data_IF_490239908316
#
_entry.id   IF_490239908316
#
_cell.length_a   1.000
_cell.length_b   1.000
_cell.length_c   1.000
_cell.angle_alpha   90.00
_cell.angle_beta   90.00
_cell.angle_gamma   90.00
#
_symmetry.space_group_name_H-M   'P 1'
#
loop_
_entity.id
_entity.type
_entity.pdbx_description
1 polymer ?
#
# COMPACT_ATOMS: atom_id res chain seq x y z
N UNK A 1 24.17 43.05 -23.31
CA UNK A 1 23.05 42.98 -23.77
C UNK A 1 22.12 42.96 -22.76
N UNK A 2 21.38 43.95 -21.48
CA UNK A 2 20.33 43.45 -20.59
C UNK A 2 18.98 42.61 -21.01
N UNK A 3 18.49 41.96 -20.35
CA UNK A 3 17.39 41.49 -20.91
C UNK A 3 16.20 41.94 -20.35
N UNK A 4 15.27 42.23 -21.51
CA UNK A 4 14.21 43.19 -21.27
C UNK A 4 13.17 42.57 -20.23
N UNK A 5 12.42 43.57 -19.59
CA UNK A 5 11.56 43.42 -18.06
C UNK A 5 11.00 42.49 -18.36
N UNK A 6 10.23 41.40 -18.23
CA UNK A 6 9.40 40.41 -18.11
C UNK A 6 7.96 41.35 -18.12
N UNK A 7 6.88 41.23 -19.07
CA UNK A 7 5.89 42.37 -18.77
C UNK A 7 4.73 41.80 -17.38
N UNK A 8 4.54 42.36 -16.48
CA UNK A 8 3.76 42.22 -15.31
C UNK A 8 2.32 41.67 -16.09
N UNK A 9 1.91 40.51 -15.57
CA UNK A 9 0.63 39.87 -16.00
C UNK A 9 -0.49 40.49 -14.94
N UNK A 10 -1.62 40.94 -15.18
CA UNK A 10 -2.99 40.73 -14.36
C UNK A 10 -3.03 39.31 -13.87
N UNK A 11 -3.45 39.47 -12.13
CA UNK A 11 -3.87 38.13 -12.19
C UNK A 11 -5.29 37.51 -12.64
N UNK A 12 -5.39 36.80 -13.37
CA UNK A 12 -6.68 36.45 -14.09
C UNK A 12 -7.43 36.12 -12.26
N UNK A 13 -8.50 36.84 -11.98
CA UNK A 13 -9.46 36.27 -10.67
C UNK A 13 -9.84 35.57 -11.32
N UNK A 14 -9.83 34.16 -10.46
CA UNK A 14 -10.03 33.04 -9.93
C UNK A 14 -10.29 32.41 -8.66
N UNK A 15 -11.19 31.29 -8.25
CA UNK A 15 -11.29 31.25 -6.84
C UNK A 15 -9.96 30.66 -6.19
N UNK A 16 -9.52 31.27 -4.63
CA UNK A 16 -7.98 31.00 -4.52
C UNK A 16 -7.60 29.60 -4.38
N UNK A 17 -6.57 29.28 -4.96
CA UNK A 17 -6.24 28.21 -4.67
C UNK A 17 -6.58 26.96 -3.53
N UNK A 18 -6.91 25.86 -4.21
CA UNK A 18 -7.04 25.02 -3.03
C UNK A 18 -5.55 24.67 -2.33
N UNK A 19 -5.65 24.80 -1.13
CA UNK A 19 -4.26 24.48 -0.44
C UNK A 19 -3.71 23.08 -1.52
N UNK A 20 -2.12 23.67 -0.97
CA UNK A 20 -1.30 22.63 -1.64
C UNK A 20 -1.21 20.87 -1.42
N UNK A 21 -1.25 20.60 -2.73
CA UNK A 21 -1.50 19.22 -2.48
C UNK A 21 -3.20 18.79 -2.23
N UNK A 22 -4.10 19.97 -2.70
CA UNK A 22 -5.70 19.41 -2.37
C UNK A 22 -6.09 19.25 -0.91
N UNK A 23 -5.46 19.49 -0.33
CA UNK A 23 -5.37 19.69 1.32
C UNK A 23 -6.31 19.83 1.57
N UNK A 24 -7.39 19.58 2.36
CA UNK A 24 -8.88 19.59 2.70
C UNK A 24 -10.11 20.00 1.70
N UNK A 25 -9.53 19.79 0.59
CA UNK A 25 -10.04 19.35 -0.95
C UNK A 25 -11.27 18.12 -0.61
N UNK A 26 -12.49 18.32 -0.67
CA UNK A 26 -13.30 16.55 -1.00
C UNK A 26 -13.62 16.31 -2.77
N UNK A 27 -12.64 15.42 -3.11
CA UNK A 27 -12.65 14.47 -4.27
C UNK A 27 -13.71 14.04 -4.67
N UNK A 28 -14.42 13.61 -3.72
CA UNK A 28 -15.48 12.37 -3.95
C UNK A 28 -16.37 11.72 -2.68
N UNK A 29 -17.40 11.40 -3.05
CA UNK A 29 -18.03 10.57 -1.82
C UNK A 29 -17.91 9.76 -1.93
N UNK A 30 -17.28 8.65 -0.62
CA UNK A 30 -17.64 7.63 -0.39
C UNK A 30 -18.21 6.47 0.58
N UNK A 31 -18.55 5.33 0.43
CA UNK A 31 -19.07 4.43 1.26
C UNK A 31 -18.08 3.32 2.32
N UNK A 32 -16.85 3.19 1.49
CA UNK A 32 -16.04 2.05 1.83
C UNK A 32 -15.21 2.40 3.35
N UNK A 33 -15.05 3.92 3.61
CA UNK A 33 -14.03 4.05 4.75
C UNK A 33 -14.17 5.46 5.49
N UNK A 34 -14.13 5.10 6.64
CA UNK A 34 -14.18 6.40 7.46
C UNK A 34 -13.37 6.58 8.04
N UNK A 35 -12.29 7.91 8.39
CA UNK A 35 -11.49 8.09 9.23
C UNK A 35 -11.37 9.37 10.32
N UNK A 36 -11.94 9.51 11.37
CA UNK A 36 -11.93 10.00 12.09
C UNK A 36 -10.33 10.74 12.83
N UNK A 37 -9.62 11.35 12.24
CA UNK A 37 -8.22 11.42 12.89
C UNK A 37 -8.06 12.06 13.75
N UNK A 38 -9.12 13.30 14.37
CA UNK A 38 -9.04 13.44 15.89
C UNK A 38 -9.22 12.51 16.90
N UNK A 39 -10.28 11.64 16.58
CA UNK A 39 -10.85 10.41 17.56
C UNK A 39 -9.69 9.26 17.89
N UNK A 40 -8.92 9.42 16.09
CA UNK A 40 -7.76 7.85 16.26
C UNK A 40 -9.02 6.93 15.87
N UNK A 41 -9.93 7.18 15.02
CA UNK A 41 -11.41 5.81 14.70
C UNK A 41 -11.06 5.88 12.80
N UNK A 42 -11.10 4.23 12.82
CA UNK A 42 -11.16 3.85 11.27
C UNK A 42 -11.52 2.93 11.35
N UNK A 43 -12.77 2.75 10.00
CA UNK A 43 -14.14 1.89 9.94
C UNK A 43 -14.11 1.02 8.66
N UNK A 44 -14.28 0.47 8.41
CA UNK A 44 -14.45 -0.45 7.08
C UNK A 44 -16.13 -1.02 6.70
N UNK A 45 -16.88 -0.09 5.90
CA UNK A 45 -17.93 -0.19 5.82
C UNK A 45 -18.95 -0.25 6.57
N UNK A 46 -18.40 0.69 7.92
CA UNK A 46 -19.32 1.18 9.41
C UNK A 46 -18.78 0.12 10.52
N UNK A 47 -17.96 -0.85 9.97
CA UNK A 47 -17.34 -1.57 11.23
C UNK A 47 -15.89 -1.19 11.45
N UNK A 48 -15.89 -1.27 13.17
CA UNK A 48 -14.43 -0.66 13.61
C UNK A 48 -13.09 -1.80 13.26
N UNK A 49 -12.38 -0.82 12.82
CA UNK A 49 -11.04 -1.97 12.08
C UNK A 49 -10.71 -2.57 12.36
N UNK A 50 -10.50 -2.62 14.57
CA UNK A 50 -10.05 -3.15 15.57
C UNK A 50 -11.04 -4.20 15.49
N UNK A 51 -12.29 -4.35 15.65
CA UNK A 51 -13.20 -5.43 15.55
C UNK A 51 -13.01 -6.57 14.17
N UNK A 52 -12.57 -5.95 13.10
CA UNK A 52 -11.99 -6.63 11.98
C UNK A 52 -10.89 -6.98 12.24
N UNK A 53 -10.43 -6.80 12.69
CA UNK A 53 -8.74 -7.19 12.65
C UNK A 53 -8.61 -8.36 14.10
N UNK A 54 -9.38 -8.29 14.25
CA UNK A 54 -9.29 -9.39 16.07
C UNK A 54 -9.96 -10.52 15.51
N UNK A 55 -11.40 -10.35 14.71
CA UNK A 55 -12.38 -11.31 14.86
C UNK A 55 -12.95 -12.12 13.51
N UNK A 56 -12.26 -10.96 12.30
CA UNK A 56 -13.06 -11.31 10.96
C UNK A 56 -11.43 -12.44 10.50
N UNK A 57 -12.17 -13.12 9.16
CA UNK A 57 -10.76 -13.56 8.39
C UNK A 57 -11.04 -12.80 7.19
N UNK A 58 -9.64 -12.30 6.77
CA UNK A 58 -9.22 -11.41 5.47
C UNK A 58 -10.04 -11.55 4.74
N UNK A 59 -10.19 -12.56 3.78
CA UNK A 59 -11.24 -12.76 2.29
C UNK A 59 -12.95 -12.49 2.90
N UNK A 60 -13.02 -12.35 4.38
CA UNK A 60 -14.56 -11.92 4.59
C UNK A 60 -14.49 -10.52 4.65
N UNK A 61 -13.23 -9.53 5.11
CA UNK A 61 -13.20 -8.16 4.92
C UNK A 61 -13.23 -8.11 3.51
N UNK A 62 -12.62 -8.58 2.57
CA UNK A 62 -12.32 -8.15 1.24
C UNK A 62 -13.87 -8.34 0.63
N UNK A 63 -14.69 -9.07 1.15
CA UNK A 63 -16.24 -9.59 0.52
C UNK A 63 -16.96 -8.53 0.99
N UNK A 64 -16.95 -7.87 2.35
CA UNK A 64 -17.72 -7.04 3.04
C UNK A 64 -16.71 -5.21 2.16
N UNK A 65 -15.53 -5.36 1.80
CA UNK A 65 -15.20 -3.98 0.92
C UNK A 65 -15.88 -4.00 -0.28
N UNK A 66 -15.89 -4.99 -1.50
CA UNK A 66 -16.34 -5.04 -2.64
C UNK A 66 -18.23 -5.17 -2.73
N UNK A 67 -18.82 -5.53 -2.02
CA UNK A 67 -20.03 -5.68 -1.90
C UNK A 67 -20.51 -5.13 -0.65
N UNK A 68 -20.23 -4.56 0.10
CA UNK A 68 -20.90 -3.89 1.03
C UNK A 68 -21.83 -4.85 2.06
N UNK A 69 -21.66 -5.55 2.06
CA UNK A 69 -22.25 -6.57 3.01
C UNK A 69 -21.49 -7.73 3.72
N UNK A 70 -21.65 -7.87 4.36
CA UNK A 70 -21.00 -9.61 4.89
C UNK A 70 -21.37 -10.92 4.47
N UNK A 71 -20.15 -11.61 3.85
CA UNK A 71 -21.11 -12.87 3.61
C UNK A 71 -21.08 -13.52 4.11
N UNK A 72 -22.49 -14.84 3.39
CA UNK A 72 -23.20 -16.13 3.78
C UNK A 72 -21.57 -17.03 4.22
N UNK A 73 -21.56 -17.67 4.64
CA UNK A 73 -20.90 -18.97 4.74
C UNK A 73 -20.55 -19.49 3.22
N UNK A 74 -22.04 -19.65 2.33
CA UNK A 74 -21.71 -20.16 0.84
C UNK A 74 -20.76 -19.50 0.33
N UNK A 75 -21.46 -17.82 0.01
CA UNK A 75 -20.70 -16.83 -0.07
C UNK A 75 -19.28 -16.59 -0.39
N UNK A 76 -18.86 -17.28 1.16
CA UNK A 76 -17.13 -17.08 1.26
C UNK A 76 -16.46 -18.07 1.16
N UNK A 77 -17.04 -19.57 1.12
CA UNK A 77 -16.40 -20.74 0.82
C UNK A 77 -16.52 -20.48 -1.15
N UNK A 78 -17.16 -19.86 -1.56
CA UNK A 78 -17.24 -19.61 -3.16
C UNK A 78 -16.33 -19.45 -3.37
N UNK A 79 -16.26 -17.86 -2.80
CA UNK A 79 -15.10 -16.70 -3.01
C UNK A 79 -13.53 -17.40 -2.85
N UNK A 80 -13.48 -18.03 -1.65
CA UNK A 80 -12.10 -18.83 -1.33
C UNK A 80 -11.69 -19.52 -2.74
N UNK A 81 -12.97 -20.35 -3.00
CA UNK A 81 -12.71 -21.65 -4.41
C UNK A 81 -12.13 -20.66 -5.13
N UNK A 82 -13.00 -19.83 -5.85
CA UNK A 82 -12.30 -18.84 -6.95
C UNK A 82 -11.18 -18.57 -6.97
N UNK A 83 -10.57 -17.83 -5.74
CA UNK A 83 -9.56 -17.53 -5.60
C UNK A 83 -8.18 -18.69 -5.44
N UNK A 84 -8.70 -19.95 -4.94
CA UNK A 84 -7.91 -21.16 -4.69
C UNK A 84 -7.40 -21.62 -6.47
N UNK A 85 -8.63 -21.45 -7.31
CA UNK A 85 -8.42 -21.73 -8.34
C UNK A 85 -7.44 -20.40 -9.50
N UNK A 86 -7.12 -19.84 -9.01
CA UNK A 86 -6.45 -18.66 -9.88
C UNK A 86 -5.21 -17.99 -8.71
N UNK A 87 -4.79 -19.04 -8.14
CA UNK A 87 -3.34 -18.43 -7.43
C UNK A 87 -2.39 -18.75 -8.46
N UNK A 88 -2.01 -19.71 -9.21
CA UNK A 88 -1.00 -19.72 -9.80
C UNK A 88 -0.39 -18.51 -10.98
N UNK A 89 0.68 -18.17 -11.35
CA UNK A 89 0.91 -17.45 -12.00
C UNK A 89 1.08 -17.97 -13.46
N UNK A 90 0.69 -16.96 -14.74
CA UNK A 90 1.09 -17.32 -15.94
C UNK A 90 2.64 -17.79 -16.18
N UNK A 91 2.59 -18.90 -17.43
CA UNK A 91 3.93 -18.94 -17.67
C UNK A 91 4.92 -18.32 -18.27
N UNK A 92 4.12 -16.87 -18.56
CA UNK A 92 4.68 -15.56 -19.17
C UNK A 92 5.32 -14.64 -17.97
N UNK A 93 4.70 -14.86 -17.06
CA UNK A 93 4.61 -13.91 -15.70
C UNK A 93 6.32 -14.62 -15.19
N UNK A 94 6.09 -16.20 -15.18
CA UNK A 94 7.54 -16.37 -14.48
C UNK A 94 8.95 -16.72 -15.60
N UNK A 95 8.71 -16.37 -16.54
CA UNK A 95 9.76 -16.04 -17.66
C UNK A 95 10.27 -14.07 -17.48
N UNK A 96 8.97 -13.30 -17.25
CA UNK A 96 9.46 -11.87 -16.72
C UNK A 96 10.00 -12.05 -15.43
N UNK A 97 9.13 -13.05 -14.26
CA UNK A 97 10.38 -12.41 -12.97
C UNK A 97 12.08 -13.74 -12.80
N UNK A 98 12.29 -14.67 -14.32
CA UNK A 98 13.63 -14.52 -14.09
C UNK A 98 14.64 -13.17 -14.43
N UNK A 99 14.07 -12.35 -15.43
CA UNK A 99 14.81 -11.32 -15.72
C UNK A 99 15.12 -10.12 -14.54
N UNK A 100 13.48 -10.05 -14.07
CA UNK A 100 13.36 -8.97 -13.23
C UNK A 100 13.63 -9.17 -11.29
N UNK A 101 13.58 -10.33 -10.93
CA UNK A 101 13.32 -10.67 -9.98
C UNK A 101 14.82 -10.98 -9.01
N UNK A 102 15.57 -10.34 -9.43
CA UNK A 102 16.82 -10.22 -8.99
C UNK A 102 17.01 -9.26 -8.23
N UNK A 103 17.91 -9.40 -7.42
CA UNK A 103 18.49 -8.36 -5.84
C UNK A 103 18.29 -6.62 -6.66
N UNK A 104 19.16 -6.61 -7.37
CA UNK A 104 19.51 -5.48 -8.44
C UNK A 104 17.99 -4.94 -8.68
N UNK A 105 17.26 -5.61 -8.83
CA UNK A 105 15.47 -4.76 -9.45
C UNK A 105 14.73 -4.13 -8.51
N UNK A 106 14.75 -2.86 -7.98
CA UNK A 106 13.58 -3.02 -7.07
C UNK A 106 12.09 -3.53 -7.17
N UNK A 107 11.81 -4.28 -6.25
CA UNK A 107 10.57 -5.51 -5.65
C UNK A 107 9.45 -4.58 -6.42
N UNK A 108 9.03 -3.20 -5.88
CA UNK A 108 7.82 -2.91 -6.37
C UNK A 108 7.93 -2.25 -7.66
N UNK A 109 9.08 -2.09 -8.72
CA UNK A 109 9.51 -1.99 -10.25
C UNK A 109 8.66 -3.59 -10.82
N UNK A 110 9.54 -4.43 -10.17
CA UNK A 110 8.83 -5.60 -10.40
C UNK A 110 7.30 -5.96 -10.00
N UNK A 111 6.93 -5.63 -9.01
CA UNK A 111 5.03 -6.10 -8.93
C UNK A 111 4.55 -5.20 -9.90
N UNK A 112 4.87 -3.65 -9.98
CA UNK A 112 4.12 -2.73 -11.45
C UNK A 112 4.16 -3.59 -13.02
N UNK A 113 5.11 -3.82 -12.93
CA UNK A 113 5.59 -4.57 -14.72
C UNK A 113 4.48 -6.03 -14.53
N UNK A 114 4.96 -6.91 -13.49
CA UNK A 114 3.86 -7.84 -13.51
C UNK A 114 2.41 -7.56 -13.53
N UNK A 115 2.15 -6.71 -12.65
CA UNK A 115 1.02 -6.33 -12.63
C UNK A 115 0.43 -5.93 -14.12
N UNK A 116 0.73 -5.20 -14.81
CA UNK A 116 0.59 -4.56 -15.99
C UNK A 116 0.47 -5.42 -16.99
N UNK A 117 1.75 -6.63 -17.23
CA UNK A 117 1.77 -7.85 -17.82
C UNK A 117 0.30 -8.39 -17.71
N UNK A 118 -0.22 -8.76 -16.60
CA UNK A 118 -1.32 -9.51 -16.16
C UNK A 118 -2.43 -8.70 -16.91
N UNK A 119 -2.82 -7.44 -16.97
CA UNK A 119 -3.55 -6.79 -17.95
C UNK A 119 -3.74 -7.30 -19.14
N UNK A 120 -2.39 -7.19 -19.70
CA UNK A 120 -1.80 -7.38 -21.22
C UNK A 120 -2.34 -8.90 -21.72
N UNK A 121 -2.27 -9.66 -20.60
CA UNK A 121 -2.74 -10.91 -21.03
C UNK A 121 -4.08 -11.32 -20.51
N UNK A 122 -4.97 -10.57 -20.34
CA UNK A 122 -6.09 -10.29 -19.82
C UNK A 122 -7.14 -10.38 -21.02
N UNK A 123 -7.75 -11.55 -21.84
CA UNK A 123 -8.68 -10.96 -23.11
C UNK A 123 -9.31 -10.15 -22.50
N UNK A 124 -10.18 -9.98 -21.45
CA UNK A 124 -11.06 -8.99 -21.26
C UNK A 124 -10.98 -7.65 -20.40
N UNK A 125 -9.26 -7.44 -20.20
CA UNK A 125 -9.00 -6.64 -19.64
C UNK A 125 -9.90 -5.01 -19.87
N UNK A 126 -10.45 -4.76 -21.18
CA UNK A 126 -11.03 -3.54 -21.45
C UNK A 126 -12.65 -3.51 -20.92
N UNK A 127 -13.22 -5.04 -20.55
CA UNK A 127 -14.54 -4.79 -20.21
C UNK A 127 -14.61 -3.98 -19.03
N UNK A 128 -15.67 -3.41 -18.51
CA UNK A 128 -15.71 -2.34 -17.09
C UNK A 128 -16.87 -2.58 -16.98
N UNK A 129 -17.48 -3.86 -17.74
CA UNK A 129 -18.78 -4.16 -16.32
C UNK A 129 -18.41 -4.20 -14.84
N UNK A 130 -19.20 -4.66 -14.19
CA UNK A 130 -18.70 -4.56 -13.09
C UNK A 130 -18.59 -5.48 -12.16
N UNK A 131 -18.98 -6.80 -13.53
CA UNK A 131 -18.49 -8.46 -13.52
C UNK A 131 -17.21 -8.87 -13.48
N UNK A 132 -17.04 -8.18 -14.57
CA UNK A 132 -15.83 -8.37 -15.34
C UNK A 132 -14.36 -7.97 -14.53
N UNK A 133 -14.65 -6.66 -13.71
CA UNK A 133 -13.84 -5.86 -13.13
C UNK A 133 -13.34 -6.77 -11.49
N UNK A 134 -14.86 -7.66 -11.10
CA UNK A 134 -14.70 -8.56 -10.05
C UNK A 134 -13.86 -10.00 -10.59
N UNK A 135 -13.89 -10.68 -11.55
CA UNK A 135 -13.22 -11.57 -12.47
C UNK A 135 -12.05 -11.20 -12.37
N UNK A 136 -11.25 -10.37 -12.85
CA UNK A 136 -9.88 -9.29 -12.68
C UNK A 136 -9.23 -9.29 -11.33
N UNK A 137 -10.21 -8.76 -10.84
CA UNK A 137 -9.69 -8.48 -9.18
C UNK A 137 -9.73 -9.72 -8.72
N UNK A 138 -10.45 -10.42 -8.82
CA UNK A 138 -10.33 -11.70 -7.73
C UNK A 138 -9.07 -12.60 -8.29
N UNK A 139 -8.84 -12.56 -10.36
CA UNK A 139 -7.63 -13.19 -10.63
C UNK A 139 -5.98 -12.34 -9.90
N UNK A 140 -6.28 -11.25 -9.44
CA UNK A 140 -5.13 -10.52 -9.19
C UNK A 140 -5.11 -10.90 -7.72
N UNK A 141 -6.35 -10.54 -6.97
CA UNK A 141 -6.30 -10.67 -5.37
C UNK A 141 -5.14 -12.05 -5.15
N UNK A 142 -5.78 -13.12 -5.97
CA UNK A 142 -5.23 -14.38 -6.08
C UNK A 142 -3.93 -14.25 -6.26
N UNK A 143 -3.32 -13.61 -6.86
CA UNK A 143 -1.97 -14.24 -7.82
C UNK A 143 -1.51 -13.11 -7.07
N UNK A 144 -1.55 -11.77 -6.67
CA UNK A 144 -0.75 -11.17 -5.32
C UNK A 144 0.26 -11.96 -4.92
N UNK A 145 -0.04 -12.64 -3.73
CA UNK A 145 0.98 -13.29 -3.02
C UNK A 145 1.75 -14.39 -3.50
N UNK A 146 1.26 -14.99 -4.43
CA UNK A 146 2.13 -16.08 -5.23
C UNK A 146 3.33 -15.28 -5.78
N UNK A 147 3.21 -13.85 -6.30
CA UNK A 147 4.34 -13.43 -7.24
C UNK A 147 4.91 -12.23 -5.98
N UNK A 148 4.66 -12.50 -4.98
CA UNK A 148 5.64 -11.19 -4.11
C UNK A 148 6.15 -12.37 -3.72
N UNK A 149 6.10 -13.46 -2.89
CA UNK A 149 6.46 -14.49 -2.51
C UNK A 149 7.84 -15.34 -3.57
N UNK A 150 7.05 -15.27 -4.99
CA UNK A 150 7.83 -15.50 -6.26
C UNK A 150 9.44 -14.89 -6.28
N UNK A 151 8.92 -13.41 -6.29
CA UNK A 151 9.97 -12.41 -6.30
C UNK A 151 10.90 -12.54 -5.25
N UNK A 152 10.22 -12.98 -4.25
CA UNK A 152 11.31 -12.56 -2.54
C UNK A 152 12.28 -14.16 -2.65
N UNK A 153 11.41 -15.37 -3.16
CA UNK A 153 12.53 -16.36 -3.15
C UNK A 153 13.61 -15.95 -4.40
N UNK A 154 13.38 -15.46 -5.48
CA UNK A 154 13.98 -15.13 -6.51
C UNK A 154 15.48 -14.42 -6.31
N UNK A 155 15.21 -13.55 -5.61
CA UNK A 155 16.08 -12.26 -4.80
C UNK A 155 17.06 -13.04 -3.64
N UNK A 156 16.10 -14.26 -3.59
CA UNK A 156 17.35 -15.11 -2.40
C UNK A 156 18.19 -15.99 -3.41
N UNK A 157 17.90 -16.50 -4.90
CA UNK A 157 18.74 -17.24 -5.46
C UNK A 157 17.76 -18.66 -5.38
N UNK A 158 16.42 -18.76 -4.72
CA UNK A 158 15.75 -20.16 -4.66
C UNK A 158 14.52 -20.06 -5.73
N UNK A 159 14.43 -21.62 -6.47
CA UNK A 159 13.02 -21.30 -7.15
C UNK A 159 11.66 -21.12 -6.42
N UNK A 160 10.59 -20.12 -6.85
CA UNK A 160 9.03 -20.40 -6.11
C UNK A 160 8.88 -21.57 -6.08
N UNK A 161 8.12 -21.18 -5.17
CA UNK A 161 6.52 -22.16 -4.16
C UNK A 161 5.75 -22.47 -5.30
N UNK A 162 5.30 -23.48 -5.80
CA UNK A 162 3.71 -24.12 -6.43
C UNK A 162 2.24 -23.38 -4.73
N UNK A 163 1.31 -22.93 -5.44
CA UNK A 163 0.26 -23.08 -4.11
C UNK A 163 -0.35 -23.54 -3.88
N UNK A 164 0.02 -24.18 -2.57
CA UNK A 164 -0.45 -25.94 -2.11
C UNK A 164 -2.24 -25.52 -2.02
N UNK A 165 -2.97 -26.05 -2.44
CA UNK A 165 -4.16 -26.60 -2.87
C UNK A 165 -5.05 -26.59 -1.38
N UNK A 166 -4.27 -27.38 -0.48
CA UNK A 166 -5.25 -27.52 1.06
C UNK A 166 -5.17 -26.44 1.93
N UNK A 167 -3.64 -25.37 1.44
CA UNK A 167 -4.20 -24.23 2.14
C UNK A 167 -4.78 -23.03 2.30
N UNK A 168 -5.35 -22.51 3.38
CA UNK A 168 -6.46 -20.72 3.09
C UNK A 168 -5.76 -19.99 2.42
N UNK A 169 -6.06 -18.42 2.36
CA UNK A 169 -5.35 -17.56 0.93
C UNK A 169 -3.92 -17.34 2.17
N UNK A 170 -4.40 -16.96 3.38
CA UNK A 170 -3.21 -16.39 4.56
C UNK A 170 -2.26 -17.32 4.49
N UNK A 171 -2.31 -18.45 5.09
CA UNK A 171 -1.77 -19.18 5.31
C UNK A 171 -0.47 -19.88 3.85
N UNK A 172 -1.75 -20.11 2.54
CA UNK A 172 -0.50 -20.28 1.70
C UNK A 172 0.29 -19.21 1.13
N UNK A 173 -0.19 -18.20 1.56
CA UNK A 173 1.21 -17.01 1.21
C UNK A 173 2.57 -17.19 1.71
N UNK A 174 2.46 -17.26 3.37
CA UNK A 174 3.59 -17.82 4.06
C UNK A 174 4.06 -19.18 3.61
N UNK A 175 3.38 -19.70 3.57
CA UNK A 175 3.83 -21.35 2.82
C UNK A 175 4.73 -21.29 1.17
N UNK A 176 4.34 -20.71 0.50
CA UNK A 176 5.06 -20.16 -0.76
C UNK A 176 6.24 -19.41 -0.51
N UNK A 177 6.34 -18.70 0.52
CA UNK A 177 7.37 -17.73 0.64
C UNK A 177 8.91 -17.97 1.27
N UNK A 178 8.35 -19.12 2.87
CA UNK A 178 9.28 -19.83 3.14
C UNK A 178 9.51 -21.41 2.86
N UNK A 179 8.54 -21.87 2.03
CA UNK A 179 8.60 -23.41 1.68
C UNK A 179 8.63 -24.41 3.11
N UNK A 180 7.74 -23.61 4.11
CA UNK A 180 7.48 -24.45 5.17
C UNK A 180 5.76 -24.17 5.45
N UNK A 181 4.60 -25.20 5.70
CA UNK A 181 3.42 -24.63 6.27
C UNK A 181 3.65 -23.83 7.87
N UNK A 182 2.97 -23.05 8.09
CA UNK A 182 2.93 -22.21 9.47
C UNK A 182 2.74 -22.50 9.89
N UNK A 183 2.33 -22.29 11.06
CA UNK A 183 1.93 -22.45 12.52
C UNK A 183 0.47 -21.44 12.67
N UNK A 184 -0.09 -21.66 13.45
CA UNK A 184 -1.80 -21.45 13.29
C UNK A 184 -1.01 -20.16 14.27
N UNK A 185 -0.47 -19.48 14.69
CA UNK A 185 -0.47 -17.81 15.49
C UNK A 185 0.40 -17.32 14.15
N UNK A 186 1.31 -17.95 13.50
CA UNK A 186 1.55 -17.41 12.75
C UNK A 186 0.22 -16.92 11.31
N UNK A 187 -0.71 -17.53 11.05
CA UNK A 187 -1.72 -17.27 10.42
C UNK A 187 -2.32 -16.46 10.86
N UNK A 188 -2.87 -15.78 11.98
CA UNK A 188 -3.65 -15.03 12.51
C UNK A 188 -2.73 -13.65 12.80
N UNK A 189 -1.49 -13.83 12.82
CA UNK A 189 -0.28 -12.67 13.14
C UNK A 189 -0.61 -12.12 11.25
N UNK A 190 -0.29 -12.94 10.68
CA UNK A 190 -0.59 -12.73 8.59
C UNK A 190 -1.92 -12.17 8.45
N UNK A 191 -2.88 -12.36 8.83
CA UNK A 191 -4.23 -12.22 8.52
C UNK A 191 -4.88 -11.02 9.44
N UNK A 192 -4.29 -10.52 10.67
CA UNK A 192 -4.36 -9.21 11.43
C UNK A 192 -3.37 -8.27 10.71
N UNK A 193 -2.68 -8.72 10.12
CA UNK A 193 -1.67 -7.35 9.39
C UNK A 193 -1.97 -7.59 8.12
N UNK A 194 -2.96 -7.81 7.32
CA UNK A 194 -3.19 -8.27 6.12
C UNK A 194 -4.73 -7.16 6.17
N UNK A 195 -5.74 -7.27 7.24
CA UNK A 195 -6.68 -6.54 7.44
C UNK A 195 -6.57 -5.23 7.78
N UNK A 196 -5.45 -5.05 8.71
CA UNK A 196 -5.12 -3.32 9.22
C UNK A 196 -3.97 -2.46 7.97
N UNK A 197 -3.59 -3.49 6.87
CA UNK A 197 -3.53 -2.56 5.63
C UNK A 197 -3.96 -2.68 4.49
N UNK A 198 -5.40 -3.02 4.29
CA UNK A 198 -6.18 -3.44 3.14
C UNK A 198 -6.56 -2.20 2.84
N UNK A 199 -6.78 -1.24 3.51
CA UNK A 199 -7.76 0.06 3.25
C UNK A 199 -7.02 1.36 3.90
N UNK A 200 -7.54 2.50 3.21
CA UNK A 200 -7.12 3.82 4.42
C UNK A 200 -7.75 4.60 3.38
N UNK A 201 -8.85 4.99 3.12
CA UNK A 201 -9.77 6.05 2.40
C UNK A 201 -8.77 6.38 1.20
N UNK A 202 -9.34 7.95 0.56
CA UNK A 202 -8.25 8.60 -0.43
C UNK A 202 -7.52 8.76 -0.17
N UNK A 203 -6.32 7.97 0.06
CA UNK A 203 -4.42 8.17 -0.11
C UNK A 203 -4.54 8.22 -1.54
N UNK A 204 -3.13 8.45 -1.58
CA UNK A 204 -2.54 8.84 -2.61
C UNK A 204 -2.69 8.01 -4.15
N UNK A 205 -2.20 6.47 -3.58
CA UNK A 205 -2.79 5.05 -4.48
C UNK A 205 -3.94 4.85 -5.20
N UNK A 206 -4.71 5.21 -3.64
CA UNK A 206 -6.14 5.18 -4.14
C UNK A 206 -7.08 6.30 -4.92
N UNK A 207 -6.53 7.64 -4.58
CA UNK A 207 -6.78 8.54 -5.70
C UNK A 207 -6.16 8.62 -7.15
N UNK A 208 -5.12 7.45 -7.13
CA UNK A 208 -4.43 7.38 -9.06
C UNK A 208 -5.49 6.47 -8.98
N UNK A 209 -5.72 5.28 -8.48
CA UNK A 209 -6.88 4.14 -8.99
C UNK A 209 -8.20 5.17 -9.50
N UNK A 210 -8.28 5.82 -8.76
CA UNK A 210 -9.24 7.03 -9.07
C UNK A 210 -9.73 7.36 -10.06
N UNK A 211 -8.73 7.98 -10.48
CA UNK A 211 -8.03 8.92 -11.53
C UNK A 211 -8.13 8.21 -12.83
N UNK A 212 -7.76 7.15 -12.33
CA UNK A 212 -7.28 6.44 -13.99
C UNK A 212 -8.13 5.50 -14.32
N UNK A 213 -8.84 4.83 -13.63
CA UNK A 213 -10.42 4.06 -14.23
C UNK A 213 -11.45 5.23 -14.48
N UNK A 214 -11.70 6.22 -13.81
CA UNK A 214 -12.35 7.47 -13.71
C UNK A 214 -12.66 7.79 -15.75
N UNK A 215 -11.22 7.72 -16.36
CA UNK A 215 -10.96 8.02 -17.79
C UNK A 215 -11.72 6.62 -18.48
N UNK A 216 -12.31 5.07 -18.04
CA UNK A 216 -12.55 4.71 -18.52
C UNK A 216 -11.55 3.12 -19.20
N UNK A 217 -10.17 3.63 -18.50
CA UNK A 217 -9.08 2.54 -18.69
C UNK A 217 -9.36 1.20 -17.83
N UNK A 218 -8.41 0.14 -18.11
CA UNK A 218 -8.93 -1.25 -17.53
C UNK A 218 -8.01 -1.00 -16.00
N UNK A 219 -8.95 -2.06 -15.58
CA UNK A 219 -8.97 -2.56 -13.94
C UNK A 219 -6.89 -2.50 -13.84
N UNK A 220 -6.32 -2.96 -15.01
CA UNK A 220 -4.97 -3.26 -14.53
C UNK A 220 -4.32 -2.35 -14.57
N UNK A 221 -4.43 -1.17 -15.20
CA UNK A 221 -4.03 0.26 -15.86
C UNK A 221 -4.05 1.04 -14.09
N UNK A 222 -5.66 0.87 -13.61
CA UNK A 222 -5.88 1.57 -12.23
C UNK A 222 -4.87 1.13 -11.02
N UNK A 223 -5.02 -0.20 -11.06
CA UNK A 223 -4.19 -0.66 -10.66
C UNK A 223 -2.42 -1.01 -9.97
N UNK A 224 -1.92 -0.83 -11.60
CA UNK A 224 -0.51 -0.02 -11.88
C UNK A 224 -0.27 0.80 -11.73
N UNK A 225 -1.41 2.08 -11.35
CA UNK A 225 -0.96 3.55 -11.61
C UNK A 225 -1.34 3.53 -9.56
N UNK A 226 -2.18 2.72 -8.69
CA UNK A 226 -1.93 2.45 -7.51
C UNK A 226 -0.58 2.20 -6.82
N UNK A 227 -0.10 1.37 -7.65
CA UNK A 227 1.53 0.64 -7.09
C UNK A 227 2.39 1.86 -7.60
N UNK A 228 2.46 2.57 -9.11
CA UNK A 228 3.52 3.37 -9.33
C UNK A 228 3.54 4.68 -7.58
N UNK A 229 1.92 5.21 -7.41
CA UNK A 229 1.92 6.04 -6.37
C UNK A 229 2.29 5.41 -5.01
N UNK A 230 2.29 4.13 -4.43
CA UNK A 230 2.34 3.61 -2.91
C UNK A 230 3.98 3.30 -3.33
N UNK A 231 4.75 3.13 -4.70
CA UNK A 231 5.93 2.68 -4.52
C UNK A 231 7.08 4.38 -3.99
N UNK A 232 6.33 5.26 -3.85
CA UNK A 232 6.33 6.92 -3.42
C UNK A 232 7.05 6.97 -2.11
N UNK A 233 8.64 7.14 -1.72
CA UNK A 233 8.70 7.43 -0.53
C UNK A 233 7.95 8.06 0.41
N UNK A 234 7.00 9.06 0.21
CA UNK A 234 5.99 10.12 0.91
C UNK A 234 5.18 8.85 1.02
N UNK A 235 5.02 8.09 0.54
CA UNK A 235 3.57 7.04 0.82
C UNK A 235 3.90 5.65 1.26
N UNK A 236 3.96 4.56 0.62
CA UNK A 236 4.51 3.20 0.94
C UNK A 236 6.00 2.97 1.56
N UNK A 237 6.90 3.53 0.76
CA UNK A 237 8.27 2.94 1.04
C UNK A 237 8.93 3.58 2.63
N UNK A 238 8.01 3.70 3.71
CA UNK A 238 8.49 4.05 4.90
C UNK A 238 8.92 2.96 5.46
N UNK A 239 7.87 1.75 5.54
CA UNK A 239 8.01 0.82 6.54
C UNK A 239 8.93 0.18 5.89
N UNK A 240 9.73 -0.23 5.20
CA UNK A 240 11.29 -0.94 4.29
C UNK A 240 12.25 -0.28 5.03
N UNK A 241 12.70 0.70 5.61
CA UNK A 241 13.63 1.26 6.48
C UNK A 241 13.26 0.71 8.23
N UNK A 242 12.23 0.68 8.33
CA UNK A 242 12.20 0.40 9.92
C UNK A 242 12.92 -0.69 10.66
N UNK A 243 12.68 -2.16 10.15
CA UNK A 243 13.73 -2.74 10.83
C UNK A 243 14.99 -3.01 10.38
N UNK A 244 15.65 -2.16 9.40
CA UNK A 244 16.78 -1.38 9.05
C UNK A 244 17.71 -0.62 10.19
N UNK A 245 16.50 0.21 10.51
CA UNK A 245 16.80 1.19 11.59
C UNK A 245 16.68 0.32 13.07
N UNK A 246 16.20 -0.71 13.15
CA UNK A 246 16.05 -1.29 14.69
C UNK A 246 17.25 -1.94 14.67
N UNK A 247 17.81 -2.71 13.63
CA UNK A 247 19.50 -3.25 13.57
C UNK A 247 20.69 -2.52 14.07
N UNK A 248 20.25 -1.03 13.13
CA UNK A 248 21.20 -0.25 13.36
C UNK A 248 21.74 0.40 14.69
N UNK A 249 20.35 0.27 15.97
CA UNK A 249 20.89 0.65 17.03
C UNK A 249 20.79 -0.56 17.84
N UNK A 250 20.48 -2.05 17.14
CA UNK A 250 21.10 -2.96 17.80
C UNK A 250 20.74 -3.46 19.06
N UNK A 251 20.62 -2.58 20.01
CA UNK A 251 20.12 -2.43 21.95
C UNK A 251 19.27 -1.68 22.23
N UNK A 252 18.60 -1.97 23.39
CA UNK A 252 17.45 -0.75 23.40
C UNK A 252 18.20 0.25 24.64
N UNK A 253 19.41 0.19 25.33
CA UNK A 253 20.46 0.58 26.01
C UNK A 253 20.77 1.75 25.24
N UNK A 254 20.80 1.34 23.60
CA UNK A 254 21.52 2.49 22.26
C UNK A 254 20.34 3.50 22.19
N UNK A 255 19.06 3.11 22.35
CA UNK A 255 18.52 3.80 21.91
C UNK A 255 18.10 5.48 22.42
N UNK A 256 18.29 5.90 23.69
CA UNK A 256 18.34 7.15 24.24
C UNK A 256 19.30 8.32 22.82
N UNK A 257 20.63 7.78 23.16
CA UNK A 257 22.05 8.47 22.58
C UNK A 257 21.63 8.16 20.77
N UNK A 258 21.08 7.20 20.45
CA UNK A 258 20.53 7.53 18.97
C UNK A 258 19.72 8.25 18.95
N UNK A 259 18.53 8.54 19.37
CA UNK A 259 17.08 9.35 19.06
C UNK A 259 18.13 10.71 19.19
N UNK A 260 18.67 11.42 20.22
CA UNK A 260 19.32 12.14 20.43
C UNK A 260 20.12 12.95 19.38
N UNK A 261 21.23 12.18 18.78
CA UNK A 261 21.91 12.31 17.57
C UNK A 261 21.18 12.86 16.26
N UNK A 262 19.95 12.00 15.94
CA UNK A 262 18.81 12.06 15.07
C UNK A 262 18.28 12.93 15.35
N UNK A 263 18.21 13.60 16.32
CA UNK A 263 17.29 14.69 15.93
C UNK A 263 18.10 16.22 15.55
N UNK A 264 19.40 15.86 16.77
CA UNK A 264 20.62 16.73 16.28
C UNK A 264 20.43 17.39 14.74
N UNK A 265 20.57 15.98 14.12
CA UNK A 265 20.92 16.19 12.71
C UNK A 265 19.63 16.51 11.98
N UNK A 266 18.37 16.75 12.57
CA UNK A 266 17.12 16.81 11.89
C UNK A 266 16.95 15.72 10.92
N UNK A 267 17.40 14.41 11.40
CA UNK A 267 17.25 12.92 10.67
C UNK A 267 15.34 12.84 11.05
N UNK A 268 14.70 12.60 10.29
CA UNK A 268 13.62 11.77 10.36
C UNK A 268 13.56 10.31 10.59
N UNK A 269 13.09 10.12 11.55
CA UNK A 269 12.58 8.40 11.85
C UNK A 269 11.59 7.91 11.20
N UNK A 270 11.93 6.89 10.76
CA UNK A 270 10.44 6.28 9.59
C UNK A 270 9.77 5.87 11.20
N UNK A 271 8.54 5.24 10.51
CA UNK A 271 7.22 4.68 11.76
C UNK A 271 6.75 5.75 12.48
N UNK A 272 7.65 7.16 12.74
CA UNK A 272 6.42 7.80 13.49
C UNK A 272 5.51 9.11 12.83
N UNK A 273 4.46 9.50 13.36
CA UNK A 273 3.72 10.54 13.26
C UNK A 273 2.83 10.06 11.77
N UNK A 274 1.89 10.31 11.93
CA UNK A 274 1.07 10.65 10.61
C UNK A 274 0.08 11.61 10.17
N UNK A 275 -0.16 11.80 8.80
CA UNK A 275 -0.48 13.24 8.08
C UNK A 275 -2.13 13.34 9.00
N UNK A 276 -2.92 12.15 9.09
CA UNK A 276 -4.12 11.95 9.20
C UNK A 276 -4.66 12.32 11.06
N UNK A 277 -3.95 11.17 11.40
CA UNK A 277 -4.27 10.90 12.97
C UNK A 277 -3.27 12.19 13.82
N UNK A 278 -3.89 13.02 14.71
CA UNK A 278 -3.71 13.63 15.56
C UNK A 278 -2.93 13.01 16.68
N UNK A 279 -3.50 11.77 17.23
CA UNK A 279 -3.66 10.99 18.23
C UNK A 279 -2.47 9.79 17.96
N UNK A 280 -2.87 8.67 18.17
CA UNK A 280 -2.38 7.92 17.77
C UNK A 280 -3.80 6.63 16.70
N UNK A 281 -2.27 6.26 15.92
CA UNK A 281 -3.25 5.22 15.03
C UNK A 281 -3.79 4.32 15.15
N UNK A 282 -4.94 4.12 15.33
CA UNK A 282 -5.37 2.79 15.98
C UNK A 282 -5.17 1.46 15.51
N UNK A 283 -4.55 1.31 14.43
CA UNK A 283 -4.25 0.23 13.74
C UNK A 283 -2.66 -0.17 14.59
N UNK A 284 -1.91 0.84 15.00
CA UNK A 284 -0.43 0.35 15.67
C UNK A 284 -0.66 -0.56 16.75
N UNK A 285 -1.29 -0.32 17.70
CA UNK A 285 -1.75 -0.89 18.98
C UNK A 285 -1.89 -2.49 18.70
N UNK A 286 -2.74 -2.95 18.00
CA UNK A 286 -3.20 -4.62 16.85
C UNK A 286 -1.77 -4.63 16.49
N UNK A 287 -1.02 -4.13 15.74
CA UNK A 287 0.29 -4.01 15.30
C UNK A 287 1.36 -4.78 15.98
N UNK A 288 1.02 -4.00 17.34
CA UNK A 288 2.24 -4.27 18.46
C UNK A 288 2.22 -5.35 19.09
N UNK A 289 0.62 -5.60 19.12
CA UNK A 289 0.24 -6.75 19.81
C UNK A 289 0.87 -8.03 18.76
N UNK A 290 0.51 -8.46 17.81
CA UNK A 290 1.13 -8.87 17.09
C UNK A 290 2.22 -8.97 16.93
N UNK A 291 3.44 -7.91 16.77
CA UNK A 291 4.86 -8.33 16.40
C UNK A 291 5.70 -8.97 17.86
N UNK A 292 4.69 -8.54 19.43
CA UNK A 292 5.47 -9.18 20.29
C UNK A 292 4.93 -10.48 20.48
N UNK A 293 3.69 -11.00 20.18
CA UNK A 293 3.89 -12.58 19.64
C UNK A 293 4.98 -13.03 19.05
N UNK A 294 4.68 -12.74 17.84
CA UNK A 294 5.19 -13.55 16.54
C UNK A 294 7.08 -13.38 16.93
N UNK A 295 7.78 -11.61 16.91
CA UNK A 295 8.72 -12.12 17.62
C UNK A 295 9.49 -12.37 18.89
N UNK A 296 8.21 -13.23 19.83
CA UNK A 296 8.94 -14.21 21.01
C UNK A 296 9.64 -15.19 20.00
N UNK A 297 9.58 -15.57 18.94
CA UNK A 297 10.42 -16.89 18.21
C UNK A 297 11.01 -16.81 17.00
N UNK A 298 10.74 -15.31 16.93
CA UNK A 298 11.67 -15.00 16.04
C UNK A 298 13.14 -15.01 15.84
N UNK A 299 14.03 -15.06 14.81
CA UNK A 299 15.67 -15.00 15.16
C UNK A 299 15.93 -14.21 15.25
N UNK A 300 15.32 -12.78 15.64
CA UNK A 300 16.28 -11.83 16.35
C UNK A 300 14.85 -11.12 17.02
N UNK A 301 15.21 -11.52 18.84
CA UNK A 301 13.70 -11.30 19.21
C UNK A 301 14.15 -9.76 20.29
N UNK A 302 15.63 -9.39 20.20
CA UNK A 302 15.97 -8.27 20.73
C UNK A 302 15.26 -7.19 20.09
N UNK A 303 14.97 -7.11 18.95
CA UNK A 303 14.12 -5.92 18.17
C UNK A 303 13.30 -5.51 18.28
N UNK A 304 12.10 -6.25 19.32
CA UNK A 304 11.03 -6.05 19.72
C UNK A 304 11.09 -5.21 20.94
N UNK A 305 11.88 -5.21 21.73
CA UNK A 305 12.56 -4.75 22.49
C UNK A 305 13.30 -2.86 22.65
N UNK A 306 14.32 -3.07 21.46
CA UNK A 306 14.62 -2.07 20.72
C UNK A 306 13.52 -0.80 20.19
N UNK A 307 12.54 -1.66 19.54
CA UNK A 307 11.53 -0.67 18.79
C UNK A 307 10.53 -0.31 20.10
N UNK A 308 9.94 -1.34 21.21
CA UNK A 308 9.61 -0.49 22.25
C UNK A 308 9.94 1.09 23.02
N UNK A 309 11.87 0.42 23.33
CA UNK A 309 12.28 1.74 23.41
C UNK A 309 12.29 2.82 22.95
N UNK A 310 12.65 2.41 21.52
CA UNK A 310 12.47 4.00 20.68
C UNK A 310 11.38 4.72 20.53
N UNK A 311 10.26 4.32 20.61
CA UNK A 311 8.94 4.68 20.62
C UNK A 311 8.55 4.70 22.09
N UNK A 312 8.60 4.96 23.25
CA UNK A 312 9.08 5.62 24.14
C UNK A 312 9.73 6.74 24.37
N UNK A 313 11.01 6.76 23.35
CA UNK A 313 11.67 8.00 23.54
C UNK A 313 11.43 8.60 22.55
N UNK A 314 10.62 8.49 21.27
CA UNK A 314 10.11 9.09 20.13
C UNK A 314 8.68 10.20 20.52
N UNK A 315 7.93 9.35 21.79
CA UNK A 315 6.44 9.92 22.24
C UNK A 315 7.43 10.93 23.61
N UNK A 316 8.05 10.54 24.62
CA UNK A 316 8.89 11.27 25.27
C UNK A 316 9.42 12.86 24.62
N UNK A 317 9.68 12.76 23.47
CA UNK A 317 11.20 14.01 23.02
C UNK A 317 10.44 14.30 22.40
N UNK A 318 9.18 13.59 21.25
CA UNK A 318 8.88 14.80 20.80
C UNK A 318 6.78 14.69 20.13
N UNK A 319 6.78 13.45 21.12
CA UNK A 319 5.28 13.64 21.08
C UNK A 319 4.69 12.70 19.59
N UNK A 320 5.46 11.93 19.26
CA UNK A 320 5.46 11.19 18.15
C UNK A 320 5.27 10.24 18.48
N UNK A 321 4.06 9.30 18.32
CA UNK A 321 3.28 7.82 18.80
C UNK A 321 3.79 7.27 17.03
N UNK A 322 4.25 5.77 17.59
CA UNK A 322 4.06 4.69 16.18
C UNK A 322 3.12 5.11 15.65
N UNK A 323 3.36 4.95 13.66
CA UNK A 323 2.10 4.86 13.17
C UNK A 323 2.33 3.20 12.40
N UNK A 324 1.06 2.77 11.61
CA UNK A 324 0.98 1.30 10.98
C UNK A 324 2.41 1.13 10.77
N UNK A 325 2.98 1.56 10.08
CA UNK A 325 4.48 1.05 9.83
C UNK A 325 5.11 0.10 10.84
N UNK A 326 5.50 1.17 11.74
CA UNK A 326 6.49 0.44 12.29
C UNK A 326 6.25 -0.82 13.43
N UNK A 327 5.41 -1.10 13.91
CA UNK A 327 5.06 -2.35 14.41
C UNK A 327 4.61 -3.55 13.25
N UNK A 328 4.28 -3.38 12.13
CA UNK A 328 4.58 -4.33 11.28
C UNK A 328 5.16 -4.58 10.42
N UNK A 329 6.21 -3.51 10.14
CA UNK A 329 7.66 -4.36 10.17
C UNK A 329 8.27 -5.27 10.48
N UNK A 330 8.05 -5.04 12.36
CA UNK A 330 8.36 -6.25 13.17
C UNK A 330 7.54 -7.45 12.78
N UNK A 331 6.33 -7.18 12.91
CA UNK A 331 5.32 -8.51 12.65
C UNK A 331 6.08 -8.99 10.93
N UNK A 332 6.11 -8.77 9.84
CA UNK A 332 6.55 -9.00 9.00
C UNK A 332 7.85 -9.89 8.62
N UNK A 333 8.81 -9.06 9.75
CA UNK A 333 10.13 -9.99 9.43
C UNK A 333 10.25 -11.15 10.33
N UNK A 334 9.55 -11.24 11.34
CA UNK A 334 9.44 -12.15 12.21
C UNK A 334 8.50 -13.27 11.27
N UNK A 335 7.99 -12.96 10.67
CA UNK A 335 6.85 -14.21 9.38
C UNK A 335 7.65 -14.50 8.58
N UNK A 336 8.80 -13.64 8.17
CA UNK A 336 10.18 -14.24 7.02
C UNK A 336 10.13 -13.55 6.20
N UNK A 337 9.34 -12.28 6.17
CA UNK A 337 9.89 -11.44 4.72
C UNK A 337 11.07 -10.64 4.92
N UNK A 338 11.44 -10.82 4.19
CA UNK A 338 12.91 -9.56 3.61
C UNK A 338 12.67 -8.00 3.85
N UNK A 339 13.31 -7.16 4.54
CA UNK A 339 12.75 -5.67 4.37
C UNK A 339 12.59 -5.12 3.18
N UNK A 340 12.73 -5.37 1.96
CA UNK A 340 12.54 -4.96 1.00
C UNK A 340 11.18 -5.43 0.15
N UNK A 341 10.66 -6.27 0.58
CA UNK A 341 9.12 -7.15 0.47
C UNK A 341 8.66 -5.66 1.19
N UNK A 342 8.38 -5.48 2.03
CA UNK A 342 7.10 -4.98 2.95
C UNK A 342 6.40 -4.25 2.06
N UNK A 343 7.17 -3.03 1.42
CA UNK A 343 5.89 -2.69 0.26
C UNK A 343 5.10 -3.39 -0.64
N UNK A 344 5.96 -4.47 -1.17
CA UNK A 344 5.36 -4.64 -2.01
C UNK A 344 4.33 -5.93 -1.25
N UNK A 345 4.32 -6.58 0.14
CA UNK A 345 3.38 -7.02 1.17
C UNK A 345 2.08 -5.94 0.74
N UNK A 346 2.58 -4.65 1.42
CA UNK A 346 1.58 -3.97 1.35
C UNK A 346 0.49 -3.82 -0.15
N UNK A 347 1.05 -3.94 -1.19
CA UNK A 347 0.31 -3.99 -2.52
C UNK A 347 -0.59 -5.47 -2.71
N UNK A 348 0.24 -6.87 -1.82
CA UNK A 348 -0.81 -7.54 -1.99
C UNK A 348 -1.78 -7.48 -1.31
N UNK A 349 -1.90 -6.36 -0.04
CA UNK A 349 -3.49 -6.39 0.82
C UNK A 349 -4.36 -5.38 0.38
N UNK A 350 -3.79 -4.02 -0.44
CA UNK A 350 -4.41 -3.17 -1.14
C UNK A 350 -5.10 -3.42 -2.06
N UNK A 351 -4.71 -4.08 -2.95
CA UNK A 351 -5.48 -4.52 -3.97
C UNK A 351 -7.19 -4.50 -3.41
N UNK A 352 -7.36 -4.96 -2.35
CA UNK A 352 -9.17 -5.24 -1.96
C UNK A 352 -9.45 -3.80 -1.70
N UNK A 353 -8.68 -3.20 -1.12
CA UNK A 353 -9.21 -1.47 -0.62
C UNK A 353 -8.96 -0.65 -2.28
N UNK A 354 -8.16 -0.68 -3.22
CA UNK A 354 -8.26 -0.68 -4.54
C UNK A 354 -9.49 -0.78 -5.03
N UNK A 355 -9.73 -2.43 -5.61
CA UNK A 355 -10.56 -2.64 -6.21
C UNK A 355 -11.99 -2.03 -5.63
N UNK A 356 -12.42 -2.03 -4.07
CA UNK A 356 -13.59 -1.29 -4.03
C UNK A 356 -13.92 -0.09 -4.63
N UNK A 357 -12.61 1.05 -4.05
CA UNK A 357 -12.77 2.22 -4.56
C UNK A 357 -12.81 2.23 -6.26
N UNK A 358 -12.20 1.64 -7.08
CA UNK A 358 -12.40 1.13 -8.34
C UNK A 358 -13.87 1.20 -8.94
N UNK A 359 -15.03 -0.51 -8.50
CA UNK A 359 -15.93 -0.14 -8.36
C UNK A 359 -17.14 0.60 -7.87
N UNK A 360 -16.94 1.62 -7.05
CA UNK A 360 -17.31 2.31 -6.37
C UNK A 360 -17.25 4.06 -7.60
N UNK A 361 -16.09 4.10 -8.08
CA UNK A 361 -15.86 5.27 -8.77
C UNK A 361 -16.32 4.48 -10.15
N UNK A 362 -16.85 3.53 -11.10
CA UNK A 362 -17.75 2.76 -12.11
C UNK A 362 -18.91 2.77 -11.68
N UNK A 363 -19.59 2.73 -10.63
CA UNK A 363 -20.85 2.71 -10.14
C UNK A 363 -21.60 4.24 -10.52
N UNK A 364 -20.55 5.34 -10.81
CA UNK A 364 -21.61 6.11 -10.41
C UNK A 364 -20.20 7.46 -10.79
N UNK A 365 -19.68 6.83 -12.29
CA UNK A 365 -18.07 7.48 -13.12
C UNK A 365 -18.31 8.60 -13.31
N UNK A 366 -17.55 9.60 -13.19
CA UNK A 366 -17.30 11.18 -13.35
C UNK A 366 -15.94 11.14 -13.90
N UNK A 367 -15.34 11.64 -14.53
CA UNK A 367 -14.18 11.88 -14.79
C UNK A 367 -13.66 12.98 -13.83
N UNK A 368 -12.27 12.57 -13.38
CA UNK A 368 -11.58 13.69 -12.50
C UNK A 368 -10.63 14.32 -12.97
N UNK A 369 -10.96 15.72 -13.10
CA UNK A 369 -10.17 16.38 -13.83
C UNK A 369 -10.19 18.20 -13.56
N UNK A 370 -9.42 17.65 -12.31
CA UNK A 370 -8.87 19.67 -11.67
C UNK A 370 -8.44 20.34 -12.71
N UNK A 371 -8.84 21.67 -12.02
CA UNK A 371 -8.00 23.12 -12.92
C UNK A 371 -6.90 23.34 -12.44
N UNK A 372 -6.37 24.01 -13.30
CA UNK A 372 -4.22 24.67 -12.85
C UNK A 372 -4.92 25.97 -12.46
N UNK A 373 -4.17 26.89 -11.67
CA UNK A 373 -4.28 28.30 -11.64
C UNK A 373 -2.56 28.55 -13.05
N UNK A 374 -2.88 28.91 -13.77
CA UNK A 374 -1.66 29.39 -14.55
C UNK A 374 -1.30 30.80 -14.10
N UNK A 375 0.40 30.42 -14.02
CA UNK A 375 1.08 31.71 -12.99
C UNK A 375 2.08 32.17 -14.36
N UNK A 376 2.32 31.26 -15.54
CA UNK A 376 3.40 31.74 -17.01
C UNK A 376 2.60 32.64 -17.38
N UNK A 377 3.42 33.38 -18.23
CA UNK A 377 3.85 34.13 -18.88
C UNK A 377 2.81 34.43 -20.24
N UNK A 378 1.79 35.09 -20.46
CA UNK A 378 1.02 35.38 -21.40
C UNK A 378 1.35 36.10 -22.44
N UNK A 379 0.56 35.98 -23.99
CA UNK A 379 0.84 36.98 -25.12
C UNK A 379 2.27 37.13 -25.47
N UNK A 380 2.97 36.03 -25.58
CA UNK A 380 4.38 36.31 -25.98
C UNK A 380 4.33 36.03 -27.66
N UNK A 381 4.99 36.64 -27.79
CA UNK A 381 5.07 36.45 -29.87
C UNK A 381 6.34 36.28 -30.31
N UNK A 382 5.77 34.65 -31.11
CA UNK A 382 7.10 33.54 -31.76
C UNK A 382 8.01 34.36 -32.39
N UNK A 383 7.40 35.61 -33.28
CA UNK A 383 8.60 36.42 -34.00
C UNK A 383 9.57 37.39 -33.07
N UNK A 384 9.80 37.15 -32.32
CA UNK A 384 10.78 37.79 -30.87
C UNK A 384 11.72 36.49 -30.31
N UNK A 385 11.62 35.02 -31.14
CA UNK A 385 12.56 34.21 -30.81
C UNK A 385 13.99 34.42 -32.04
N UNK A 386 15.03 33.87 -31.25
CA UNK A 386 16.18 34.16 -32.74
C UNK A 386 16.41 33.23 -33.82
N UNK A 387 14.93 32.34 -33.87
CA UNK A 387 15.04 31.11 -34.92
C UNK A 387 14.24 31.69 -35.38
N UNK A 388 13.05 32.32 -35.33
CA UNK A 388 11.96 32.64 -35.99
C UNK A 388 11.97 34.34 -37.06
N UNK A 389 13.42 34.40 -37.21
CA UNK A 389 14.06 35.67 -37.57
C UNK A 389 13.96 35.31 -39.06
N UNK A 390 13.37 35.13 -40.15
CA UNK A 390 13.10 34.74 -41.29
C UNK A 390 11.89 36.02 -42.08
#
# INVERSE_FOLDING_TARGET
MAAAPIPTTTPVEGPAPAGSGLDGVVACESSITLIDGPKGELFFRGYAVEDLAEAADYLEVVHLLWHGQWPTPAEHRAFERRLRAQRSLPPAVDEVLRLIGRPEVDPMAAVRTVTSLLGALDPRADDTAPTAVLDSAVALLARMPSLVAALGRRRQGLEPIAPDPELGHVANYLYMLRGARPAEDEVVGLNTLMILHMEHELNASTFAARTVVGTLSDYYSAITAAICALKGRRHGGAIDAVVPLLREIGRPEAVPAYVERALDQGRKLPGFGHRVYRRRDPRAALQAGVARRLNARAPEPALFEVARRLEAEMLTRKGLPANVDYYAALGLAALGFPPELFTSFIVSTRVAGWTAHILEQLANNRLIRPRALYRGPRGLSLGAQPWHSH
#
